data_IF_002072517220
#
_entry.id   IF_002072517220
#
_cell.length_a   1.000
_cell.length_b   1.000
_cell.length_c   1.000
_cell.angle_alpha   90.00
_cell.angle_beta   90.00
_cell.angle_gamma   90.00
#
_symmetry.space_group_name_H-M   'P 1'
#
loop_
_entity.id
_entity.type
_entity.pdbx_description
1 polymer ?
#
# COMPACT_ATOMS: atom_id res chain seq x y z
N UNK A 1 35.06 -23.71 -74.11
CA UNK A 1 34.18 -23.74 -72.78
C UNK A 1 34.70 -22.73 -72.01
N UNK A 2 34.38 -21.59 -71.53
CA UNK A 2 34.59 -20.62 -70.51
C UNK A 2 33.74 -20.28 -69.50
N UNK A 3 33.74 -21.19 -67.98
CA UNK A 3 32.62 -21.22 -67.09
C UNK A 3 32.98 -19.69 -66.44
N UNK A 4 32.35 -18.95 -66.28
CA UNK A 4 32.19 -17.73 -65.29
C UNK A 4 31.75 -18.22 -64.03
N UNK A 5 32.15 -17.82 -63.01
CA UNK A 5 31.70 -18.22 -61.83
C UNK A 5 31.39 -16.71 -61.16
N UNK A 6 30.00 -16.96 -60.98
CA UNK A 6 29.27 -15.47 -60.41
C UNK A 6 29.32 -15.91 -59.06
N UNK A 7 30.38 -14.35 -58.61
CA UNK A 7 30.10 -14.83 -57.13
C UNK A 7 29.08 -13.94 -56.35
N UNK A 8 28.07 -14.04 -55.26
CA UNK A 8 26.99 -13.42 -54.87
C UNK A 8 27.84 -13.18 -54.08
N UNK A 9 27.96 -11.63 -54.06
CA UNK A 9 28.49 -10.91 -52.37
C UNK A 9 26.94 -10.74 -51.76
N UNK A 10 26.64 -11.50 -50.79
CA UNK A 10 25.49 -10.98 -49.76
C UNK A 10 26.17 -10.24 -48.50
N UNK A 11 25.76 -8.69 -48.95
CA UNK A 11 25.98 -7.92 -47.82
C UNK A 11 24.98 -8.16 -46.86
N UNK A 12 25.03 -9.04 -45.87
CA UNK A 12 24.54 -8.87 -44.50
C UNK A 12 24.48 -7.44 -43.64
N UNK A 13 23.22 -6.87 -44.52
CA UNK A 13 22.58 -5.36 -43.80
C UNK A 13 22.35 -6.10 -42.41
N UNK A 14 24.07 -5.76 -41.22
CA UNK A 14 23.39 -5.84 -40.38
C UNK A 14 22.31 -4.45 -39.67
N UNK A 15 21.19 -4.57 -39.49
CA UNK A 15 20.46 -3.59 -38.66
C UNK A 15 21.19 -2.75 -37.40
N UNK A 16 22.25 -2.27 -37.08
CA UNK A 16 22.55 -1.67 -36.34
C UNK A 16 20.89 -1.69 -35.16
N UNK A 17 20.79 -2.41 -33.93
CA UNK A 17 19.77 -1.71 -32.79
C UNK A 17 20.55 -0.91 -32.47
N UNK A 18 19.93 0.59 -32.40
CA UNK A 18 20.45 1.94 -31.43
C UNK A 18 20.98 1.07 -30.31
N UNK A 19 22.57 1.37 -30.20
CA UNK A 19 23.28 1.36 -29.10
C UNK A 19 22.80 2.00 -27.90
N UNK A 20 21.84 1.59 -27.41
CA UNK A 20 21.22 1.90 -25.99
C UNK A 20 22.54 1.96 -25.16
N UNK A 21 23.34 3.17 -24.61
CA UNK A 21 24.42 3.14 -23.47
C UNK A 21 23.62 2.69 -22.60
N UNK A 22 24.24 2.10 -21.25
CA UNK A 22 24.35 1.75 -19.98
C UNK A 22 23.61 3.24 -19.22
N UNK A 23 24.58 4.60 -19.44
CA UNK A 23 23.56 5.68 -18.56
C UNK A 23 22.11 6.11 -19.25
N UNK A 24 22.04 5.90 -20.20
CA UNK A 24 20.91 5.73 -21.26
C UNK A 24 19.67 4.86 -20.45
N UNK A 25 20.35 3.45 -20.57
CA UNK A 25 19.19 2.62 -19.71
C UNK A 25 18.90 3.34 -18.19
N UNK A 26 20.24 3.96 -17.59
CA UNK A 26 19.93 3.88 -15.93
C UNK A 26 19.07 5.18 -16.25
N UNK A 27 19.08 6.01 -17.04
CA UNK A 27 18.29 7.22 -16.89
C UNK A 27 17.35 7.59 -17.23
N UNK A 28 16.20 6.64 -17.40
CA UNK A 28 14.53 6.19 -17.55
C UNK A 28 14.24 6.32 -16.26
N UNK A 29 12.83 7.25 -16.30
CA UNK A 29 12.31 7.04 -14.75
C UNK A 29 11.81 5.99 -14.47
N UNK A 30 11.87 4.99 -13.29
CA UNK A 30 10.88 3.92 -13.07
C UNK A 30 9.99 4.15 -12.53
N UNK A 31 9.15 3.74 -13.06
CA UNK A 31 7.29 4.50 -12.33
C UNK A 31 6.48 3.22 -11.33
N UNK A 32 6.80 3.55 -10.13
CA UNK A 32 5.78 2.27 -9.53
C UNK A 32 4.88 3.14 -8.92
N UNK A 33 3.74 1.95 -7.97
CA UNK A 33 2.45 2.72 -7.29
C UNK A 33 1.91 3.54 -7.43
N UNK A 34 1.19 3.11 -9.09
CA UNK A 34 0.14 3.87 -9.52
C UNK A 34 -1.37 3.81 -9.01
N UNK A 35 -2.01 4.71 -8.59
CA UNK A 35 -2.92 4.93 -8.33
C UNK A 35 -4.24 6.11 -8.65
N UNK A 36 -5.44 6.08 -9.01
CA UNK A 36 -6.28 6.74 -9.29
C UNK A 36 -7.82 7.09 -8.51
N UNK A 37 -8.03 7.88 -8.45
CA UNK A 37 -9.23 8.30 -8.25
C UNK A 37 -10.29 7.84 -8.58
N UNK A 38 -11.39 7.70 -7.27
CA UNK A 38 -12.78 7.02 -7.50
C UNK A 38 -13.95 7.99 -8.22
N UNK A 39 -13.74 9.28 -8.49
CA UNK A 39 -14.78 10.26 -8.38
C UNK A 39 -14.38 11.48 -10.29
N UNK A 40 -12.63 11.06 -10.14
CA UNK A 40 -12.00 12.56 -11.30
C UNK A 40 -11.26 11.71 -11.94
N UNK A 41 -10.53 12.09 -12.88
CA UNK A 41 -9.89 11.66 -13.65
C UNK A 41 -8.61 11.62 -12.80
N UNK A 42 -8.73 11.71 -12.05
CA UNK A 42 -6.65 12.21 -11.43
C UNK A 42 -6.31 11.00 -11.37
N UNK A 43 -5.32 11.03 -11.61
CA UNK A 43 -3.67 9.36 -11.05
C UNK A 43 -2.75 10.30 -10.38
N UNK A 44 -2.46 9.25 -9.48
CA UNK A 44 -0.77 9.61 -8.90
C UNK A 44 -0.41 8.37 -8.90
N UNK A 45 1.13 8.72 -9.09
CA UNK A 45 2.40 7.87 -8.61
C UNK A 45 3.88 8.15 -8.47
N UNK A 46 4.70 7.16 -8.17
CA UNK A 46 6.06 7.48 -7.85
C UNK A 46 6.81 7.17 -8.51
N UNK A 47 8.02 8.01 -9.05
CA UNK A 47 9.00 7.87 -9.98
C UNK A 47 10.09 7.60 -9.44
N UNK A 48 11.46 6.49 -9.31
CA UNK A 48 12.64 6.64 -9.09
C UNK A 48 13.07 7.22 -10.23
N UNK A 49 14.26 7.93 -9.87
CA UNK A 49 14.90 8.81 -11.02
C UNK A 49 16.15 9.03 -11.09
N UNK A 50 16.95 7.62 -10.89
CA UNK A 50 18.29 7.34 -10.07
C UNK A 50 18.77 7.65 -9.22
N UNK A 51 17.97 7.07 -8.02
CA UNK A 51 17.68 6.92 -6.66
C UNK A 51 17.14 8.55 -5.90
N UNK A 52 16.29 9.23 -7.18
CA UNK A 52 16.00 10.57 -6.75
C UNK A 52 14.40 10.15 -7.06
N UNK A 53 13.40 9.85 -5.24
CA UNK A 53 12.01 9.43 -5.62
C UNK A 53 11.12 10.94 -5.34
N UNK A 54 10.28 10.46 -6.21
CA UNK A 54 9.61 11.69 -6.65
C UNK A 54 8.06 11.18 -6.75
N UNK A 55 6.73 11.72 -6.30
CA UNK A 55 5.50 11.87 -6.47
C UNK A 55 5.21 12.45 -7.67
N UNK A 56 4.66 12.39 -8.56
CA UNK A 56 3.71 12.71 -9.73
C UNK A 56 2.22 12.18 -9.87
N UNK A 57 2.13 13.36 -10.50
CA UNK A 57 0.09 13.08 -10.69
C UNK A 57 -0.17 13.74 -11.75
N UNK A 58 -1.23 13.21 -12.50
CA UNK A 58 -1.90 13.95 -13.52
C UNK A 58 -3.06 14.16 -13.54
N UNK A 59 -3.75 14.52 -14.28
CA UNK A 59 -5.29 14.81 -14.86
C UNK A 59 -5.58 14.25 -16.18
N UNK A 60 -6.95 14.20 -16.28
CA UNK A 60 -7.77 13.83 -17.94
C UNK A 60 -8.06 15.26 -18.41
N UNK A 61 -8.01 15.11 -19.61
CA UNK A 61 -8.02 13.78 -20.49
C UNK A 61 -6.70 13.71 -21.13
N UNK A 62 -5.88 14.53 -20.87
CA UNK A 62 -4.37 14.67 -20.75
C UNK A 62 -3.67 14.20 -20.99
N UNK A 63 -3.76 13.46 -19.29
CA UNK A 63 -2.36 12.94 -18.44
C UNK A 63 -1.04 13.27 -18.69
N UNK A 64 -0.94 15.21 -18.79
CA UNK A 64 -0.15 15.14 -18.79
C UNK A 64 1.28 15.46 -17.50
N UNK A 65 1.82 14.47 -17.08
CA UNK A 65 2.73 14.40 -15.99
C UNK A 65 3.31 15.54 -15.18
N UNK A 66 3.19 15.88 -14.17
CA UNK A 66 3.35 16.93 -12.96
C UNK A 66 4.10 16.95 -12.02
N UNK A 67 5.26 16.57 -11.64
CA UNK A 67 6.06 16.35 -10.23
C UNK A 67 5.37 16.81 -9.17
N UNK A 68 4.86 16.58 -8.31
CA UNK A 68 4.40 16.87 -7.08
C UNK A 68 5.21 17.05 -5.84
N UNK A 69 6.37 16.23 -5.54
CA UNK A 69 6.99 16.59 -4.37
C UNK A 69 9.04 16.87 -5.24
N UNK A 70 10.01 17.36 -4.74
CA UNK A 70 11.21 17.79 -4.94
C UNK A 70 12.24 17.46 -4.10
N UNK A 71 12.29 15.91 -3.97
CA UNK A 71 13.43 15.04 -3.40
C UNK A 71 14.55 15.36 -4.74
N UNK A 72 15.60 15.48 -3.77
CA UNK A 72 16.49 16.21 -5.20
C UNK A 72 17.89 15.60 -4.68
N UNK A 73 18.08 14.76 -3.42
CA UNK A 73 19.12 13.80 -2.99
C UNK A 73 18.82 12.05 -3.40
N UNK A 74 19.51 11.04 -3.63
CA UNK A 74 19.89 9.83 -3.44
C UNK A 74 19.58 9.75 -1.82
N UNK A 75 18.71 9.54 -1.15
CA UNK A 75 18.64 9.56 0.33
C UNK A 75 18.40 7.84 0.75
N UNK A 76 18.53 7.34 -0.24
CA UNK A 76 17.78 5.71 0.24
C UNK A 76 16.22 5.64 0.34
N UNK A 77 15.26 6.65 0.63
CA UNK A 77 14.46 6.76 1.05
C UNK A 77 13.18 6.14 0.14
N UNK A 78 12.61 4.92 0.44
CA UNK A 78 11.37 4.67 -0.28
C UNK A 78 10.68 5.30 -0.42
N UNK A 79 9.65 5.97 -1.81
CA UNK A 79 8.49 5.83 -1.67
C UNK A 79 7.09 4.77 -1.59
N UNK A 80 6.35 4.45 -0.48
CA UNK A 80 5.51 3.20 -0.99
C UNK A 80 4.38 3.79 -0.30
N UNK A 81 3.01 2.75 -0.66
CA UNK A 81 1.51 3.11 -0.46
C UNK A 81 1.47 4.29 -1.04
N UNK A 82 1.41 4.81 -2.58
CA UNK A 82 0.78 6.03 -2.53
C UNK A 82 -0.48 5.42 -2.69
N UNK A 83 -1.35 6.56 -2.43
CA UNK A 83 -2.98 6.74 -2.69
C UNK A 83 -3.42 7.88 -2.95
N UNK A 84 -4.52 8.38 -3.65
CA UNK A 84 -5.09 9.65 -3.86
C UNK A 84 -6.77 9.29 -3.11
N UNK A 85 -6.87 10.22 -2.64
CA UNK A 85 -8.60 10.38 -2.11
C UNK A 85 -9.11 10.23 -2.95
N UNK A 86 -10.48 9.78 -3.06
CA UNK A 86 -11.74 9.89 -4.03
C UNK A 86 -11.86 11.03 -4.39
N UNK A 87 -12.10 12.42 -3.82
CA UNK A 87 -12.14 13.80 -4.50
C UNK A 87 -11.29 13.84 -5.14
N UNK A 88 -9.99 13.27 -5.55
CA UNK A 88 -8.88 13.39 -5.81
C UNK A 88 -7.83 14.64 -5.32
N UNK A 89 -8.33 15.23 -4.01
CA UNK A 89 -7.56 16.77 -3.91
C UNK A 89 -6.47 16.60 -3.01
N UNK A 90 -6.20 15.69 -2.24
CA UNK A 90 -5.10 14.52 -1.21
C UNK A 90 -4.35 13.56 -2.10
N UNK A 91 -2.88 13.37 -2.02
CA UNK A 91 -1.80 12.66 -2.10
C UNK A 91 -1.70 12.01 -1.01
N UNK A 92 -2.03 10.49 -0.54
CA UNK A 92 -0.95 10.06 0.91
C UNK A 92 0.12 8.92 0.45
N UNK A 93 1.36 9.08 1.23
CA UNK A 93 2.11 8.26 0.45
C UNK A 93 2.82 7.59 2.02
N UNK A 94 3.76 6.90 1.71
CA UNK A 94 4.99 6.65 2.66
C UNK A 94 6.32 7.09 2.39
N UNK A 95 7.35 7.56 3.41
CA UNK A 95 8.35 7.63 2.83
C UNK A 95 9.44 7.00 3.95
N UNK A 96 10.25 6.13 3.85
CA UNK A 96 11.03 5.36 4.28
C UNK A 96 11.09 3.80 4.40
N UNK A 97 11.48 3.12 5.25
CA UNK A 97 11.12 1.89 4.76
C UNK A 97 11.79 0.60 3.85
N UNK A 98 11.51 -0.69 3.59
CA UNK A 98 12.26 -1.36 2.69
C UNK A 98 10.86 -2.40 2.09
N UNK A 99 10.19 -2.24 1.42
CA UNK A 99 9.23 -2.85 1.35
C UNK A 99 9.16 -4.48 0.31
N UNK A 100 10.49 -4.34 0.36
CA UNK A 100 11.05 -5.69 -0.14
C UNK A 100 12.16 -6.58 0.00
N UNK A 101 12.82 -6.12 1.25
CA UNK A 101 13.64 -6.51 2.40
C UNK A 101 13.05 -7.60 2.89
N UNK A 102 14.11 -8.60 3.48
CA UNK A 102 13.69 -9.40 4.71
C UNK A 102 14.19 -8.65 5.89
N UNK A 103 14.06 -7.49 5.85
CA UNK A 103 13.79 -6.43 6.95
C UNK A 103 12.76 -5.91 7.91
N UNK A 104 12.64 -5.92 8.44
CA UNK A 104 11.31 -5.33 9.50
C UNK A 104 10.90 -4.03 8.50
N UNK A 105 9.47 -3.76 8.07
CA UNK A 105 8.86 -2.89 7.04
C UNK A 105 8.90 -1.99 7.88
N UNK A 106 9.31 -1.69 9.42
CA UNK A 106 9.20 -0.37 9.97
C UNK A 106 10.18 0.64 9.53
N UNK A 107 11.68 -0.30 9.54
CA UNK A 107 12.61 0.24 9.52
C UNK A 107 13.19 0.87 7.88
N UNK A 108 13.78 1.73 8.06
CA UNK A 108 14.19 2.51 6.31
C UNK A 108 15.09 2.01 5.68
N UNK A 109 15.38 1.61 4.63
CA UNK A 109 16.66 0.99 3.81
C UNK A 109 18.18 1.92 3.88
N UNK A 110 18.96 1.36 3.66
CA UNK A 110 19.95 1.77 4.02
C UNK A 110 19.96 3.04 5.22
N UNK A 111 20.16 2.60 6.34
CA UNK A 111 19.97 3.95 7.40
C UNK A 111 21.81 4.16 6.85
N UNK A 112 21.69 5.63 6.78
CA UNK A 112 22.95 6.39 6.58
C UNK A 112 23.69 6.25 7.84
N UNK A 113 25.17 6.10 8.31
CA UNK A 113 26.11 6.39 9.33
C UNK A 113 25.58 7.55 9.93
N UNK A 114 23.86 7.94 10.08
CA UNK A 114 23.54 8.96 10.90
C UNK A 114 23.05 8.09 12.05
N UNK A 115 23.54 8.80 13.60
CA UNK A 115 22.90 8.41 14.69
C UNK A 115 21.66 8.41 14.84
N UNK A 116 21.10 9.24 14.17
CA UNK A 116 19.29 9.31 13.61
C UNK A 116 19.28 9.07 12.72
N UNK A 117 18.68 7.13 12.78
CA UNK A 117 18.37 6.73 11.19
C UNK A 117 17.20 7.45 10.57
N UNK A 118 16.33 7.25 9.84
CA UNK A 118 15.07 8.22 9.18
C UNK A 118 14.36 7.40 9.47
N UNK A 119 13.05 7.85 9.93
CA UNK A 119 12.15 7.19 10.01
C UNK A 119 10.98 6.81 9.13
N UNK A 120 10.10 6.36 9.55
CA UNK A 120 9.02 5.52 8.20
C UNK A 120 8.05 6.25 8.73
N UNK A 121 7.36 7.30 7.81
CA UNK A 121 6.67 8.50 7.82
C UNK A 121 5.66 8.50 6.84
N UNK A 122 4.15 8.82 7.52
CA UNK A 122 3.53 8.98 6.86
C UNK A 122 3.03 10.37 6.14
N UNK A 123 2.74 10.91 5.28
CA UNK A 123 2.47 12.31 4.59
C UNK A 123 1.69 12.64 3.51
N UNK A 124 1.20 13.56 3.38
CA UNK A 124 -0.26 13.99 2.57
C UNK A 124 0.51 15.18 1.72
N UNK A 125 -0.21 15.40 0.15
CA UNK A 125 0.04 16.82 -0.21
C UNK A 125 -0.95 16.74 -0.93
N UNK A 126 -1.41 18.24 -1.38
CA UNK A 126 -2.73 18.47 -2.28
C UNK A 126 -1.68 18.22 -3.85
N UNK A 127 -3.23 17.94 -4.18
CA UNK A 127 -3.14 17.19 -5.95
C UNK A 127 -2.47 18.72 -6.59
N UNK A 128 -3.23 19.96 -5.96
CA UNK A 128 -2.56 20.87 -6.67
C UNK A 128 -1.07 21.87 -6.35
N UNK A 129 -0.60 20.76 -5.78
CA UNK A 129 0.65 21.01 -5.06
C UNK A 129 0.89 21.80 -3.94
N UNK A 130 2.00 22.27 -3.02
CA UNK A 130 2.42 22.76 -2.36
C UNK A 130 3.51 22.18 -1.45
N UNK A 131 3.66 22.23 -0.13
CA UNK A 131 5.14 21.53 0.59
C UNK A 131 3.97 20.26 1.17
N UNK A 132 4.81 18.70 0.88
CA UNK A 132 4.48 18.04 1.53
C UNK A 132 4.17 17.65 3.09
N UNK A 133 3.32 17.82 3.83
CA UNK A 133 2.59 17.93 5.21
C UNK A 133 3.40 16.66 5.83
N UNK A 134 3.96 16.08 6.75
CA UNK A 134 4.22 15.13 8.01
C UNK A 134 2.87 14.51 8.73
N UNK A 135 2.28 13.71 8.58
CA UNK A 135 0.90 13.60 9.44
C UNK A 135 1.76 12.70 11.09
N UNK A 136 2.43 11.72 10.39
CA UNK A 136 2.66 10.91 11.66
C UNK A 136 3.83 9.79 11.40
N UNK A 137 4.45 9.00 12.00
CA UNK A 137 5.07 8.01 12.17
C UNK A 137 4.43 6.79 11.66
N UNK A 138 4.26 5.96 11.22
CA UNK A 138 3.40 4.66 10.75
C UNK A 138 3.41 3.97 9.46
N UNK A 139 2.86 2.87 9.61
CA UNK A 139 2.76 2.37 8.41
C UNK A 139 1.08 1.98 7.33
N UNK A 140 0.87 1.91 6.39
CA UNK A 140 -0.03 0.83 5.98
C UNK A 140 -1.50 2.54 6.13
N UNK A 141 -1.13 3.33 5.72
CA UNK A 141 -2.17 4.31 5.28
C UNK A 141 -3.23 3.97 5.04
N UNK A 142 -4.33 4.44 5.38
CA UNK A 142 -6.03 3.99 4.16
C UNK A 142 -7.05 4.99 4.27
N UNK A 143 -7.03 6.15 3.47
CA UNK A 143 -7.41 7.22 3.55
C UNK A 143 -9.31 7.05 3.29
N UNK A 144 -9.71 7.57 4.49
CA UNK A 144 -11.37 7.83 4.77
C UNK A 144 -11.94 7.87 2.76
N UNK A 145 -13.34 6.96 2.68
CA UNK A 145 -13.88 7.30 1.80
C UNK A 145 -14.17 9.08 1.47
N UNK A 146 -14.68 9.60 2.86
CA UNK A 146 -14.95 10.55 2.90
C UNK A 146 -13.47 11.88 2.32
N UNK A 147 -12.54 11.55 2.49
CA UNK A 147 -11.31 12.37 1.56
C UNK A 147 -10.56 12.89 2.91
N UNK A 148 -11.14 12.88 4.13
CA UNK A 148 -10.82 14.05 4.87
C UNK A 148 -10.12 13.36 6.09
N UNK A 149 -9.85 11.89 6.14
CA UNK A 149 -9.08 11.45 7.06
C UNK A 149 -8.14 10.05 7.15
N UNK A 150 -6.59 9.45 7.62
CA UNK A 150 -6.26 8.71 7.59
C UNK A 150 -6.07 8.01 8.78
N UNK A 151 -6.54 6.54 7.95
CA UNK A 151 -6.13 5.38 9.39
C UNK A 151 -4.91 4.60 8.70
N UNK A 152 -3.99 4.54 9.81
CA UNK A 152 -2.73 4.12 9.72
C UNK A 152 -2.41 3.24 11.03
N UNK A 153 -1.86 2.45 11.07
CA UNK A 153 -0.59 1.39 11.95
C UNK A 153 0.40 2.18 12.50
N UNK A 154 0.66 2.52 13.99
CA UNK A 154 1.49 2.56 15.05
C UNK A 154 1.66 1.87 15.84
N UNK A 155 3.03 1.61 16.07
CA UNK A 155 3.06 1.02 17.84
C UNK A 155 1.99 -0.33 17.62
N UNK A 156 2.09 -1.11 16.33
CA UNK A 156 0.76 -1.95 16.27
C UNK A 156 -0.18 -1.78 16.60
N UNK A 157 -1.02 -0.86 16.67
CA UNK A 157 -2.51 -0.27 17.08
C UNK A 157 -2.83 0.72 16.05
N UNK A 158 -4.18 0.55 15.49
CA UNK A 158 -4.55 1.60 14.41
C UNK A 158 -4.79 3.23 15.01
N UNK A 159 -4.77 4.27 14.48
CA UNK A 159 -4.43 5.42 15.11
C UNK A 159 -5.25 6.35 13.30
N UNK A 160 -5.70 7.09 13.94
CA UNK A 160 -6.24 8.40 12.80
C UNK A 160 -5.91 9.58 13.25
N UNK A 161 -5.68 10.26 11.69
CA UNK A 161 -5.28 11.49 11.64
C UNK A 161 -6.40 12.51 10.73
N UNK A 162 -6.52 13.68 10.81
CA UNK A 162 -6.56 14.32 9.77
C UNK A 162 -6.13 14.61 8.01
N UNK A 163 -6.63 14.11 7.14
CA UNK A 163 -5.68 14.71 5.73
C UNK A 163 -4.54 15.79 5.79
N UNK A 164 -4.84 16.60 6.09
CA UNK A 164 -4.41 18.05 6.07
C UNK A 164 -3.69 18.60 7.11
N UNK A 165 -3.30 17.33 7.88
CA UNK A 165 -2.25 17.42 9.21
C UNK A 165 -2.62 18.47 10.37
N UNK A 166 -4.15 18.72 10.27
CA UNK A 166 -4.58 19.55 11.18
C UNK A 166 -5.28 18.76 12.23
N UNK A 167 -4.53 19.33 13.85
CA UNK A 167 -5.00 18.48 14.89
C UNK A 167 -3.83 17.63 15.17
N UNK A 168 -4.52 16.51 16.60
CA UNK A 168 -3.53 15.53 16.86
C UNK A 168 -3.56 14.12 16.72
N UNK A 169 -2.71 13.77 15.99
CA UNK A 169 -3.20 11.82 15.12
C UNK A 169 -3.37 11.39 16.79
N UNK A 170 -4.83 10.39 17.26
CA UNK A 170 -4.96 9.81 18.04
C UNK A 170 -5.13 8.19 17.50
N UNK A 171 -4.81 7.39 18.76
CA UNK A 171 -5.39 5.83 18.72
C UNK A 171 -6.90 5.72 18.56
N UNK A 172 -7.08 4.73 17.50
CA UNK A 172 -8.26 4.95 17.23
C UNK A 172 -8.95 4.16 18.65
N UNK A 173 -8.50 2.86 18.82
CA UNK A 173 -9.25 2.30 20.10
C UNK A 173 -7.44 1.38 20.81
N UNK A 174 -7.95 0.76 22.30
CA UNK A 174 -6.70 -0.29 22.15
C UNK A 174 -7.34 -1.48 22.23
N UNK A 175 -7.00 -2.65 21.45
CA UNK A 175 -7.27 -3.69 21.44
C UNK A 175 -6.32 -4.70 22.05
N UNK A 176 -6.35 -6.16 22.04
CA UNK A 176 -5.18 -6.81 22.72
C UNK A 176 -5.00 -6.87 21.23
N UNK A 177 -2.90 -7.26 20.98
CA UNK A 177 -2.45 -7.87 19.89
C UNK A 177 -2.28 -6.69 18.95
N UNK A 178 -1.68 -7.08 18.18
CA UNK A 178 -1.58 -6.45 17.10
C UNK A 178 -2.67 -6.39 16.37
N UNK A 179 -2.69 -4.73 15.69
CA UNK A 179 -3.98 -4.44 15.09
C UNK A 179 -3.52 -4.15 13.73
N UNK A 180 -4.08 -4.56 12.64
CA UNK A 180 -4.34 -4.27 10.58
C UNK A 180 -5.34 -4.12 10.19
N UNK A 181 -4.65 -4.78 8.96
CA UNK A 181 -5.12 -4.95 7.89
C UNK A 181 -6.53 -3.83 7.87
N UNK A 182 -6.71 -3.23 8.00
CA UNK A 182 -8.01 -2.15 8.81
C UNK A 182 -8.37 -1.50 7.00
N UNK A 183 -9.49 -1.51 6.84
CA UNK A 183 -10.47 -0.56 5.66
C UNK A 183 -11.62 -0.13 6.52
N UNK A 184 -11.73 1.38 5.80
CA UNK A 184 -13.23 1.93 6.32
C UNK A 184 -13.92 1.42 5.58
N UNK A 185 -15.61 1.30 6.26
CA UNK A 185 -16.92 1.01 5.33
C UNK A 185 -16.79 2.20 4.30
N UNK A 186 -17.83 1.87 3.50
CA UNK A 186 -18.24 2.85 2.34
C UNK A 186 -18.49 4.39 2.97
N UNK A 187 -19.03 4.63 3.47
CA UNK A 187 -19.93 5.69 4.46
C UNK A 187 -18.91 6.27 5.37
N UNK A 188 -17.40 5.69 5.28
CA UNK A 188 -16.84 6.32 6.42
C UNK A 188 -16.92 6.28 7.86
N UNK A 189 -18.06 5.44 8.21
CA UNK A 189 -18.47 5.40 9.60
C UNK A 189 -18.25 4.54 10.42
N UNK A 190 -17.25 3.51 9.81
CA UNK A 190 -16.48 2.17 10.71
C UNK A 190 -15.00 1.58 9.68
N UNK A 191 -14.43 0.91 10.90
CA UNK A 191 -13.23 0.38 10.40
C UNK A 191 -13.11 -0.73 11.01
N UNK A 192 -13.16 -1.73 9.61
CA UNK A 192 -12.80 -3.47 10.09
C UNK A 192 -11.60 -3.56 9.91
N UNK A 193 -10.95 -4.37 10.91
CA UNK A 193 -9.57 -4.88 11.23
C UNK A 193 -9.51 -5.98 11.75
N UNK A 194 -8.16 -6.73 11.29
CA UNK A 194 -7.65 -7.68 11.88
C UNK A 194 -6.97 -7.90 13.35
N UNK A 195 -7.02 -8.28 14.25
CA UNK A 195 -6.27 -8.69 15.51
C UNK A 195 -5.86 -9.97 15.40
N UNK A 196 -4.19 -9.54 15.04
CA UNK A 196 -3.90 -10.84 15.70
C UNK A 196 -3.22 -11.55 16.65
N UNK A 197 -3.37 -12.23 17.18
CA UNK A 197 -3.07 -12.81 18.70
C UNK A 197 -2.10 -14.08 18.65
N UNK A 198 -0.90 -14.21 18.03
CA UNK A 198 -0.04 -15.15 17.20
C UNK A 198 -0.66 -16.13 16.89
N UNK A 199 -0.95 -17.69 17.07
CA UNK A 199 -1.41 -18.69 16.35
C UNK A 199 -2.87 -18.49 15.85
N UNK A 200 -3.83 -17.26 16.05
CA UNK A 200 -5.01 -17.12 15.33
C UNK A 200 -5.17 -15.29 15.46
N UNK A 201 -6.27 -15.28 14.53
CA UNK A 201 -6.57 -13.36 14.32
C UNK A 201 -8.10 -13.71 13.59
N UNK A 202 -8.85 -12.33 14.41
CA UNK A 202 -10.20 -11.98 14.38
C UNK A 202 -10.39 -10.90 13.83
N UNK A 203 -11.42 -10.71 13.18
CA UNK A 203 -11.88 -9.68 12.72
C UNK A 203 -12.67 -8.78 13.30
N UNK A 204 -12.70 -7.58 13.83
CA UNK A 204 -13.03 -6.67 14.36
C UNK A 204 -13.67 -5.33 13.88
N UNK A 205 -14.68 -4.90 14.42
CA UNK A 205 -15.35 -3.70 13.09
C UNK A 205 -15.50 -3.21 14.68
N UNK A 206 -14.65 -1.53 14.68
CA UNK A 206 -15.12 -0.55 15.29
C UNK A 206 -16.15 0.59 14.43
N UNK A 207 -16.69 1.34 15.74
CA UNK A 207 -17.55 2.11 15.37
C UNK A 207 -17.45 3.56 15.60
N UNK A 208 -17.32 3.47 17.18
CA UNK A 208 -16.95 5.03 17.67
C UNK A 208 -16.60 4.60 19.26
N UNK A 209 -15.97 5.66 19.86
CA UNK A 209 -15.37 5.54 21.57
C UNK A 209 -16.91 5.03 22.08
N UNK A 210 -18.10 4.77 21.92
CA UNK A 210 -19.47 4.53 22.71
C UNK A 210 -19.70 3.67 22.57
N UNK A 211 -19.53 2.21 21.64
CA UNK A 211 -19.57 1.63 21.67
C UNK A 211 -18.64 0.15 21.32
N UNK A 212 -18.88 -0.92 21.86
CA UNK A 212 -17.62 -2.11 21.67
C UNK A 212 -17.62 -2.36 20.41
N UNK A 213 -16.41 -2.94 20.09
CA UNK A 213 -15.92 -3.53 19.44
C UNK A 213 -16.55 -4.79 18.79
N UNK A 214 -17.33 -4.86 17.57
CA UNK A 214 -17.70 -5.95 16.80
C UNK A 214 -16.92 -7.17 16.86
N UNK A 215 -16.94 -8.46 17.25
CA UNK A 215 -15.58 -9.09 16.74
C UNK A 215 -16.43 -10.66 15.83
N UNK A 216 -16.21 -10.44 14.64
CA UNK A 216 -16.96 -11.46 13.48
C UNK A 216 -16.74 -12.30 14.02
N UNK A 217 -17.73 -13.59 14.20
CA UNK A 217 -17.69 -15.31 13.94
C UNK A 217 -16.05 -15.78 14.72
N UNK A 218 -16.10 -15.11 16.00
CA UNK A 218 -14.25 -15.19 16.11
C UNK A 218 -14.43 -16.99 16.12
N UNK A 219 -13.12 -17.65 16.33
CA UNK A 219 -12.71 -18.97 16.39
C UNK A 219 -11.19 -19.34 16.42
N UNK A 220 -11.13 -20.60 16.29
CA UNK A 220 -9.70 -20.81 16.86
C UNK A 220 -8.70 -20.23 15.45
N UNK A 221 -9.66 -20.06 14.45
CA UNK A 221 -8.86 -20.20 13.09
C UNK A 221 -8.13 -18.43 13.12
N UNK A 222 -7.51 -18.52 11.80
CA UNK A 222 -7.52 -17.13 11.24
C UNK A 222 -7.94 -16.85 10.42
N UNK A 223 -8.58 -15.07 10.79
CA UNK A 223 -9.44 -14.15 9.87
C UNK A 223 -8.36 -13.31 9.31
N UNK A 224 -8.29 -13.36 7.78
CA UNK A 224 -7.46 -11.98 7.61
C UNK A 224 -8.57 -11.31 6.19
N UNK A 225 -7.91 -10.35 5.47
CA UNK A 225 -8.40 -9.64 4.45
C UNK A 225 -10.00 -9.30 4.42
N UNK A 226 -10.25 -8.57 5.56
CA UNK A 226 -11.68 -8.08 5.28
C UNK A 226 -12.13 -7.08 4.74
N UNK A 227 -12.80 -7.43 3.31
CA UNK A 227 -13.75 -6.77 2.65
C UNK A 227 -15.05 -6.59 2.73
N UNK A 228 -15.36 -4.60 2.47
CA UNK A 228 -16.97 -4.47 2.81
C UNK A 228 -17.48 -4.83 1.69
N UNK A 229 -18.58 -4.83 1.70
CA UNK A 229 -19.51 -4.79 0.39
C UNK A 229 -20.04 -3.26 0.48
N UNK A 230 -20.37 -3.33 -0.72
CA UNK A 230 -20.81 -1.46 -1.31
C UNK A 230 -21.94 -0.98 -0.45
N UNK A 231 -22.38 -2.06 -0.11
CA UNK A 231 -23.68 -0.86 1.19
C UNK A 231 -23.42 -1.06 2.49
N UNK A 232 -22.08 -1.80 2.79
CA UNK A 232 -21.60 -1.73 4.24
C UNK A 232 -21.87 -2.22 5.00
N UNK A 233 -22.62 -3.38 4.54
CA UNK A 233 -23.46 -4.33 5.68
C UNK A 233 -22.96 -5.58 5.92
N UNK A 234 -22.11 -6.15 5.08
CA UNK A 234 -21.22 -7.34 4.83
C UNK A 234 -19.95 -6.46 4.85
N UNK A 235 -19.38 -8.07 5.42
CA UNK A 235 -17.71 -8.17 5.64
C UNK A 235 -17.34 -9.48 4.82
N UNK A 236 -16.38 -9.61 3.77
CA UNK A 236 -15.71 -11.03 3.38
C UNK A 236 -14.36 -11.01 3.66
N UNK A 237 -14.39 -12.26 3.95
CA UNK A 237 -12.81 -12.37 4.93
C UNK A 237 -12.44 -14.10 4.48
N UNK A 238 -11.10 -14.10 4.76
CA UNK A 238 -10.43 -15.40 4.34
C UNK A 238 -10.27 -16.12 5.35
N UNK A 239 -10.04 -17.07 6.20
CA UNK A 239 -10.73 -18.04 7.01
C UNK A 239 -9.82 -19.28 6.85
N UNK A 240 -8.51 -19.24 7.41
CA UNK A 240 -7.22 -20.65 7.67
C UNK A 240 -7.23 -20.88 9.15
N UNK A 241 -6.96 -22.36 8.86
CA UNK A 241 -6.60 -22.99 10.14
C UNK A 241 -5.80 -22.07 10.93
N UNK A 242 -5.82 -21.83 12.44
CA UNK A 242 -4.82 -21.53 12.97
C UNK A 242 -3.31 -22.64 13.59
N UNK A 243 -2.18 -21.70 13.20
CA UNK A 243 -1.01 -22.26 13.00
C UNK A 243 -1.17 -22.71 14.59
N UNK A 244 -0.85 -24.05 14.74
CA UNK A 244 -1.35 -24.93 16.21
C UNK A 244 -0.06 -25.24 16.68
N UNK A 245 1.20 -23.94 16.36
CA UNK A 245 2.88 -24.12 17.28
C UNK A 245 3.42 -24.59 16.15
N UNK A 246 3.07 -25.49 15.11
CA UNK A 246 4.25 -26.04 14.25
C UNK A 246 5.16 -24.88 13.55
N UNK A 247 5.92 -24.73 13.80
CA UNK A 247 7.36 -23.82 12.86
C UNK A 247 7.16 -23.96 11.59
N UNK A 248 6.86 -23.05 10.56
CA UNK A 248 6.94 -23.24 9.08
C UNK A 248 8.27 -23.99 8.68
N UNK A 249 7.64 -24.86 7.69
CA UNK A 249 8.61 -25.74 7.11
C UNK A 249 9.60 -24.72 6.17
N UNK A 250 10.74 -24.89 6.02
CA UNK A 250 11.38 -23.90 5.27
C UNK A 250 11.54 -25.15 4.16
N UNK A 251 10.92 -25.44 4.48
CA UNK A 251 11.59 -27.15 2.76
C UNK A 251 10.08 -27.41 2.46
N UNK A 252 9.02 -26.62 2.31
CA UNK A 252 7.45 -26.99 1.51
C UNK A 252 6.58 -25.48 1.97
N UNK A 253 6.31 -24.88 0.91
CA UNK A 253 4.75 -24.64 0.75
C UNK A 253 3.99 -25.53 1.27
N UNK A 254 3.51 -25.38 2.45
CA UNK A 254 2.51 -25.79 2.96
C UNK A 254 0.97 -25.46 2.02
N UNK A 255 0.31 -26.27 1.57
CA UNK A 255 -1.23 -25.10 1.25
C UNK A 255 -1.81 -25.48 2.16
N UNK A 256 -2.27 -24.21 2.88
CA UNK A 256 -2.98 -23.94 4.31
C UNK A 256 -4.18 -23.85 3.72
N UNK A 257 -4.96 -24.91 3.71
CA UNK A 257 -6.48 -24.84 3.25
C UNK A 257 -7.39 -23.71 4.02
N UNK A 258 -8.00 -23.12 2.65
CA UNK A 258 -8.45 -21.42 3.48
C UNK A 258 -10.22 -21.35 2.78
N UNK A 259 -10.90 -20.94 3.42
CA UNK A 259 -12.32 -20.89 3.39
C UNK A 259 -12.27 -19.40 2.62
N UNK A 260 -13.24 -18.82 2.10
CA UNK A 260 -14.11 -17.54 1.98
C UNK A 260 -15.21 -17.01 2.62
N UNK A 261 -15.56 -16.49 4.02
CA UNK A 261 -16.00 -16.51 4.57
C UNK A 261 -17.36 -14.85 4.35
N UNK A 262 -18.53 -14.62 4.71
CA UNK A 262 -18.84 -13.84 4.25
C UNK A 262 -19.65 -13.90 5.99
N UNK A 263 -20.04 -12.58 6.50
CA UNK A 263 -20.90 -12.17 7.87
C UNK A 263 -21.29 -10.76 7.73
N UNK A 264 -22.75 -11.00 8.07
CA UNK A 264 -23.37 -9.92 7.96
C UNK A 264 -22.98 -8.84 9.36
N UNK A 265 -23.10 -8.08 9.65
CA UNK A 265 -22.49 -6.81 10.52
C UNK A 265 -23.68 -7.03 11.57
N UNK A 266 -24.78 -6.59 11.02
CA UNK A 266 -25.72 -6.35 11.71
C UNK A 266 -26.30 -7.67 12.84
N UNK A 267 -26.39 -8.63 11.89
CA UNK A 267 -27.19 -9.62 12.38
C UNK A 267 -26.24 -10.80 13.26
N UNK A 268 -24.54 -10.58 13.03
CA UNK A 268 -23.96 -11.31 13.13
C UNK A 268 -23.39 -12.50 12.46
N UNK A 269 -24.90 -13.09 11.73
CA UNK A 269 -24.95 -14.17 10.86
C UNK A 269 -23.70 -14.31 10.06
N UNK A 270 -22.46 -15.97 9.85
CA UNK A 270 -21.72 -15.98 8.70
C UNK A 270 -22.17 -17.22 8.43
N UNK A 271 -21.85 -17.26 7.02
CA UNK A 271 -21.46 -18.47 6.29
C UNK A 271 -20.44 -18.43 5.38
N UNK A 272 -20.41 -19.40 5.10
CA UNK A 272 -18.83 -19.89 4.02
C UNK A 272 -19.58 -19.91 2.51
N UNK A 273 -18.90 -19.17 2.14
CA UNK A 273 -19.34 -19.22 0.63
C UNK A 273 -18.35 -20.06 -0.51
N UNK A 274 -16.90 -20.41 -0.21
CA UNK A 274 -15.99 -21.51 -0.86
C UNK A 274 -15.15 -21.81 -0.13
#
# INVERSE_FOLDING_TARGET
MRYFVLLLFITNLSYSQSNFTLDQIKSYPFPNELTGSSETSRIAWAFDEEGKRNIYVAEGPSFIAKRLTSYMDDTGQELSSVSISSDGNWIVYIRGGDFGSNWDDELPVNPTFNPDPPKVQIWSIPFSGGDPIMIDEGINPVISPLSDQIAYIKEGQIWVSSIDGEGESKKLFHSRGRNGSHSWSPDGSKIAFVSYRGDRSFIGVYKDEKSNIKWINPSFDRDTSPRWSPDGNQIVYIRQPGAAGEPDSILGARHVPWKLMKSDINTMVSEELW
#
